data_IF_137388189421
#
_entry.id   IF_137388189421
#
_cell.length_a   1.000
_cell.length_b   1.000
_cell.length_c   1.000
_cell.angle_alpha   90.00
_cell.angle_beta   90.00
_cell.angle_gamma   90.00
#
_symmetry.space_group_name_H-M   'P 1'
#
loop_
_entity.id
_entity.type
_entity.pdbx_description
1 polymer ?
#
# COMPACT_ATOMS: atom_id res chain seq x y z
N UNK A 1 10.11 3.11 20.19
CA UNK A 1 9.19 2.34 18.82
C UNK A 1 9.85 3.06 17.59
N UNK A 2 9.87 2.43 16.38
CA UNK A 2 10.27 3.42 15.33
C UNK A 2 9.73 3.26 13.90
N UNK A 3 9.26 3.83 12.98
CA UNK A 3 8.95 3.48 11.76
C UNK A 3 10.14 3.13 11.54
N UNK A 4 9.75 2.05 10.23
CA UNK A 4 10.95 1.36 9.75
C UNK A 4 10.26 0.41 8.37
N UNK A 5 11.41 0.66 7.45
CA UNK A 5 11.23 -0.51 6.28
C UNK A 5 10.81 -1.88 6.70
N UNK A 6 10.02 -2.12 5.99
CA UNK A 6 9.02 -3.84 6.44
C UNK A 6 10.35 -4.53 5.56
N UNK A 7 10.67 -5.54 6.80
CA UNK A 7 12.01 -6.52 6.17
C UNK A 7 11.03 -8.25 6.95
N UNK A 8 10.02 -8.12 7.01
CA UNK A 8 9.11 -9.42 7.38
C UNK A 8 9.57 -9.89 8.58
N UNK A 9 10.75 -9.58 9.53
CA UNK A 9 10.75 -9.87 10.79
C UNK A 9 9.93 -9.84 11.95
N UNK A 10 10.14 -10.28 13.15
CA UNK A 10 9.33 -10.66 14.34
C UNK A 10 9.19 -9.39 14.96
N UNK A 11 10.21 -8.65 14.98
CA UNK A 11 10.15 -6.95 15.54
C UNK A 11 9.12 -6.06 14.94
N UNK A 12 8.81 -6.26 13.90
CA UNK A 12 7.64 -5.80 12.70
C UNK A 12 5.91 -6.14 13.08
N UNK A 13 5.96 -7.72 13.77
CA UNK A 13 4.65 -7.98 13.66
C UNK A 13 4.08 -7.69 15.37
N UNK A 14 2.72 -7.69 15.33
CA UNK A 14 2.13 -7.63 16.73
C UNK A 14 0.59 -8.82 16.22
N UNK A 15 0.43 -9.02 17.49
CA UNK A 15 -1.03 -9.55 18.41
C UNK A 15 -1.61 -8.64 18.33
N UNK A 16 -3.31 -8.51 18.26
CA UNK A 16 -3.92 -7.37 18.89
C UNK A 16 -4.69 -8.42 19.48
N UNK A 17 -5.36 -7.53 20.92
CA UNK A 17 -5.72 -8.56 21.65
C UNK A 17 -6.59 -7.79 22.31
N UNK A 18 -7.94 -8.62 22.88
CA UNK A 18 -9.04 -7.47 23.32
C UNK A 18 -8.23 -7.60 24.78
N UNK A 19 -8.78 -6.24 25.34
CA UNK A 19 -8.16 -5.70 26.82
C UNK A 19 -9.71 -5.26 27.15
N UNK A 20 -11.17 -5.46 26.82
CA UNK A 20 -11.96 -5.20 27.51
C UNK A 20 -12.78 -3.99 26.80
N UNK A 21 -14.01 -3.46 27.15
CA UNK A 21 -14.57 -1.94 26.83
C UNK A 21 -14.27 -1.61 25.62
N UNK A 22 -13.79 -2.30 25.00
CA UNK A 22 -13.67 -1.58 22.84
C UNK A 22 -12.21 -1.57 22.97
N UNK A 23 -11.56 -1.84 24.23
CA UNK A 23 -9.91 -1.57 23.94
C UNK A 23 -9.22 -2.49 23.31
N UNK A 24 -8.09 -2.66 23.22
CA UNK A 24 -7.12 -3.87 22.34
C UNK A 24 -5.34 -3.43 23.12
N UNK A 25 -4.67 -4.55 23.31
CA UNK A 25 -3.65 -4.45 23.62
C UNK A 25 -2.79 -4.91 22.08
N UNK A 26 -1.32 -4.17 21.75
CA UNK A 26 -0.48 -4.75 20.95
C UNK A 26 0.27 -5.37 21.71
N UNK A 27 0.65 -6.72 21.17
CA UNK A 27 1.52 -7.57 22.15
C UNK A 27 2.59 -7.60 21.07
N UNK A 28 3.84 -7.70 20.87
CA UNK A 28 5.36 -7.53 20.06
C UNK A 28 5.26 -8.88 19.86
N UNK A 29 5.72 -9.74 18.15
CA UNK A 29 6.04 -11.13 18.27
C UNK A 29 7.65 -10.64 18.20
N UNK A 30 8.21 -9.64 18.96
CA UNK A 30 9.71 -9.46 18.87
C UNK A 30 10.32 -10.74 19.85
N UNK A 31 11.01 -11.64 19.83
CA UNK A 31 11.62 -11.96 21.33
C UNK A 31 10.87 -12.82 21.91
N UNK A 32 11.03 -12.58 23.19
CA UNK A 32 9.91 -13.77 24.24
C UNK A 32 8.13 -13.62 23.63
N UNK A 33 7.76 -12.34 23.04
CA UNK A 33 6.50 -12.16 22.11
C UNK A 33 5.54 -11.63 23.84
N UNK A 34 6.24 -10.77 24.96
CA UNK A 34 5.71 -10.72 26.47
C UNK A 34 5.62 -9.26 26.60
N UNK A 35 6.22 -8.60 25.50
CA UNK A 35 6.36 -7.04 25.30
C UNK A 35 4.62 -6.41 24.80
N UNK A 36 4.40 -5.39 25.05
CA UNK A 36 3.67 -4.58 24.64
C UNK A 36 3.74 -3.22 24.30
N UNK A 37 2.72 -2.88 23.05
CA UNK A 37 2.95 -1.52 23.37
C UNK A 37 2.64 -0.60 24.10
N UNK A 38 2.99 0.88 24.71
CA UNK A 38 3.29 1.27 26.32
C UNK A 38 3.39 2.51 26.16
N UNK A 39 2.97 3.61 26.39
CA UNK A 39 2.69 4.73 26.86
C UNK A 39 3.60 4.83 27.90
N UNK A 40 5.24 5.31 27.61
CA UNK A 40 5.73 5.98 28.90
C UNK A 40 4.91 6.54 29.65
N UNK A 41 5.62 5.92 31.22
CA UNK A 41 4.45 6.50 32.33
C UNK A 41 2.88 6.79 32.05
N UNK A 42 2.66 6.23 31.59
CA UNK A 42 1.18 6.53 31.02
C UNK A 42 0.70 8.03 31.13
N UNK A 43 2.22 8.77 30.47
CA UNK A 43 1.78 9.92 30.54
C UNK A 43 0.88 10.90 29.25
N UNK A 44 0.05 11.82 29.12
CA UNK A 44 -1.03 12.14 28.05
C UNK A 44 -0.53 13.22 27.49
N UNK A 45 0.55 13.54 27.52
CA UNK A 45 1.29 14.65 26.97
C UNK A 45 2.07 14.59 25.47
N UNK A 46 1.80 15.73 24.79
CA UNK A 46 1.99 15.94 23.22
C UNK A 46 3.64 14.96 23.56
N UNK A 47 4.09 14.29 22.76
CA UNK A 47 5.45 13.99 21.83
C UNK A 47 6.24 12.94 23.00
N UNK A 48 5.13 12.25 24.01
CA UNK A 48 5.09 10.97 24.93
C UNK A 48 5.67 9.84 24.11
N UNK A 49 7.24 9.71 24.19
CA UNK A 49 7.10 8.34 23.94
C UNK A 49 6.45 7.05 23.88
N UNK A 50 6.48 6.49 22.62
CA UNK A 50 6.03 4.51 22.60
C UNK A 50 6.70 3.66 22.69
N UNK A 51 7.19 2.46 23.71
CA UNK A 51 8.00 1.43 24.02
C UNK A 51 7.36 0.41 23.92
N UNK A 52 8.06 -0.91 23.84
CA UNK A 52 7.81 -1.29 24.84
C UNK A 52 8.11 -2.41 26.13
N UNK A 53 7.09 -2.46 26.89
CA UNK A 53 7.10 -2.97 28.17
C UNK A 53 6.28 -4.16 28.39
N UNK A 54 6.72 -4.62 29.49
CA UNK A 54 6.02 -5.99 29.84
C UNK A 54 4.66 -6.15 30.22
N UNK A 55 3.91 -6.51 29.89
CA UNK A 55 2.43 -6.22 30.63
C UNK A 55 2.00 -6.04 31.96
N UNK A 56 1.26 -4.93 32.24
CA UNK A 56 1.08 -4.54 33.90
C UNK A 56 -0.50 -4.34 33.99
N UNK A 57 -1.48 -4.50 33.40
CA UNK A 57 -2.92 -4.13 32.96
C UNK A 57 -3.25 -3.01 33.07
N UNK A 58 -2.44 -1.74 32.75
CA UNK A 58 -3.02 -0.41 33.31
C UNK A 58 -3.01 0.41 31.79
N UNK A 59 -3.97 1.55 31.67
CA UNK A 59 -4.56 2.05 30.59
C UNK A 59 -3.41 2.38 29.69
N UNK A 60 -1.88 2.65 30.10
CA UNK A 60 -1.02 2.81 29.37
C UNK A 60 -0.67 1.80 27.97
N UNK A 61 -1.60 0.66 27.99
CA UNK A 61 -0.92 -0.30 27.46
C UNK A 61 -2.91 -0.63 26.55
N UNK A 62 -3.75 0.10 26.73
CA UNK A 62 -4.90 -0.19 26.22
C UNK A 62 -4.98 0.92 25.20
N UNK A 63 -5.60 0.79 24.11
CA UNK A 63 -5.95 1.34 23.02
C UNK A 63 -7.20 1.28 21.75
N UNK A 64 -7.34 2.06 22.02
CA UNK A 64 -8.99 1.82 20.93
C UNK A 64 -8.82 2.43 19.51
N UNK A 65 -8.79 1.29 18.68
CA UNK A 65 -9.56 1.74 17.11
C UNK A 65 -10.44 2.27 16.47
N UNK A 66 -10.34 3.82 16.11
CA UNK A 66 -10.89 4.45 15.66
C UNK A 66 -11.04 4.44 14.05
N UNK A 67 -12.02 4.12 13.23
CA UNK A 67 -12.07 4.09 12.01
C UNK A 67 -11.73 5.20 11.18
N UNK A 68 -10.95 5.70 10.34
CA UNK A 68 -11.12 6.56 9.53
C UNK A 68 -11.55 6.88 8.41
N UNK A 69 -11.61 8.10 7.26
CA UNK A 69 -12.61 7.56 6.14
C UNK A 69 -11.06 7.38 5.34
N UNK A 70 -11.07 6.58 4.92
CA UNK A 70 -10.19 6.23 3.86
C UNK A 70 -9.48 4.39 3.88
N UNK A 71 -9.95 3.84 5.27
CA UNK A 71 -9.96 2.72 5.55
C UNK A 71 -9.05 2.53 6.56
N UNK A 72 -7.98 3.24 6.86
CA UNK A 72 -7.45 2.99 7.97
C UNK A 72 -8.19 3.51 9.55
N UNK A 73 -6.90 3.25 10.71
CA UNK A 73 -7.26 4.02 11.70
C UNK A 73 -6.41 4.37 12.47
N UNK A 74 -7.14 5.08 13.38
CA UNK A 74 -6.44 6.16 14.22
C UNK A 74 -6.12 5.14 15.58
N UNK A 75 -5.13 5.55 16.46
CA UNK A 75 -5.04 4.34 17.66
C UNK A 75 -4.90 5.25 18.91
N UNK A 76 -6.18 5.16 19.51
CA UNK A 76 -5.95 5.97 20.80
C UNK A 76 -5.41 5.71 21.91
N UNK A 77 -5.49 6.44 22.45
CA UNK A 77 -4.48 5.68 24.16
C UNK A 77 -5.42 6.03 25.19
N UNK A 78 -5.82 5.04 25.61
CA UNK A 78 -6.67 4.89 27.20
C UNK A 78 -6.21 5.58 28.27
N UNK A 79 -4.84 5.87 28.27
CA UNK A 79 -4.52 6.82 29.70
C UNK A 79 -4.09 8.00 29.37
N UNK A 80 -5.03 8.48 28.20
CA UNK A 80 -5.42 9.87 27.48
C UNK A 80 -7.13 10.55 27.66
N UNK A 81 -7.22 9.09 27.88
CA UNK A 81 -9.25 9.14 27.44
C UNK A 81 -9.47 9.76 26.30
N UNK A 82 -8.86 8.63 25.44
CA UNK A 82 -9.03 8.49 24.35
C UNK A 82 -8.79 10.37 23.52
N UNK A 83 -8.33 10.94 24.01
CA UNK A 83 -8.01 12.39 23.39
C UNK A 83 -6.14 12.37 22.60
N UNK A 84 -6.07 11.40 22.62
CA UNK A 84 -4.20 11.16 21.90
C UNK A 84 -4.22 9.96 21.36
N UNK A 85 -3.88 10.29 20.56
CA UNK A 85 -2.94 9.17 19.28
C UNK A 85 -1.80 8.30 19.22
N UNK A 86 -1.49 7.38 18.96
CA UNK A 86 -0.17 7.28 18.92
C UNK A 86 0.19 7.34 17.08
N UNK A 87 0.99 7.80 17.09
CA UNK A 87 1.94 9.07 15.72
C UNK A 87 3.44 8.83 15.37
N UNK A 88 3.16 8.91 14.30
CA UNK A 88 5.03 9.28 14.26
C UNK A 88 5.35 10.38 14.53
N UNK A 89 6.13 10.37 14.86
CA UNK A 89 6.87 12.05 15.31
C UNK A 89 6.68 12.82 14.48
N UNK A 90 6.82 14.44 14.69
CA UNK A 90 7.29 15.28 13.73
C UNK A 90 8.24 15.60 13.65
N UNK A 91 9.19 14.85 12.53
CA UNK A 91 10.57 15.02 12.49
C UNK A 91 10.49 16.79 12.07
N UNK A 92 12.03 17.07 11.31
CA UNK A 92 12.02 18.73 11.51
C UNK A 92 11.76 19.16 10.18
N UNK A 93 10.67 18.07 9.56
CA UNK A 93 10.43 18.98 8.25
C UNK A 93 8.99 17.79 8.10
N UNK A 94 8.06 18.48 7.08
CA UNK A 94 6.70 18.13 7.10
C UNK A 94 7.07 16.41 6.26
N UNK A 95 8.34 16.86 5.51
CA UNK A 95 8.28 15.61 4.87
C UNK A 95 9.05 14.43 5.38
N UNK A 96 9.28 14.38 6.81
CA UNK A 96 10.27 13.30 7.66
C UNK A 96 9.06 12.55 8.03
N UNK A 97 7.83 12.91 8.21
CA UNK A 97 6.06 11.77 8.65
C UNK A 97 6.89 10.67 8.14
N UNK A 98 7.55 10.68 6.71
CA UNK A 98 8.25 8.82 6.25
C UNK A 98 9.24 8.64 5.94
N UNK A 99 10.49 9.70 7.22
CA UNK A 99 11.76 8.75 7.22
C UNK A 99 11.84 7.64 8.15
N UNK A 100 12.55 6.91 7.53
CA UNK A 100 12.90 5.64 8.18
C UNK A 100 13.48 5.57 9.63
N UNK A 101 13.09 4.82 10.53
CA UNK A 101 13.41 5.85 12.16
C UNK A 101 12.70 6.39 12.85
N UNK A 102 12.07 7.14 11.91
CA UNK A 102 10.92 8.45 12.83
C UNK A 102 10.68 7.78 14.20
N UNK A 103 10.69 8.43 14.88
CA UNK A 103 10.02 7.53 16.37
C UNK A 103 8.47 7.76 16.43
N UNK A 104 7.67 6.79 17.47
CA UNK A 104 7.01 7.19 17.16
C UNK A 104 6.32 7.21 18.89
N UNK A 105 5.09 8.29 18.85
CA UNK A 105 4.93 9.33 20.09
C UNK A 105 3.45 9.33 20.07
N UNK A 106 3.26 9.71 20.98
CA UNK A 106 1.68 9.83 21.72
C UNK A 106 1.33 11.65 20.80
N UNK A 107 0.53 12.04 20.74
CA UNK A 107 0.21 13.39 20.50
C UNK A 107 -1.15 13.77 20.11
N UNK A 108 -1.82 14.65 19.52
CA UNK A 108 -2.77 15.25 19.30
C UNK A 108 -3.27 15.16 17.95
N UNK A 109 -4.39 14.36 17.35
CA UNK A 109 -4.65 14.75 15.96
C UNK A 109 -4.97 15.77 15.60
N UNK A 110 -4.42 16.78 14.57
CA UNK A 110 -4.97 17.79 14.15
C UNK A 110 -6.38 17.28 13.14
N UNK A 111 -6.56 16.53 12.38
CA UNK A 111 -7.76 15.63 11.78
C UNK A 111 -7.83 14.65 11.71
N UNK A 112 -8.89 13.75 11.29
CA UNK A 112 -9.26 12.57 10.96
C UNK A 112 -8.28 12.15 9.96
N UNK A 113 -7.64 13.19 8.99
CA UNK A 113 -7.03 12.82 7.78
C UNK A 113 -5.55 13.33 8.19
N UNK A 114 -4.86 13.48 9.22
CA UNK A 114 -3.66 13.78 9.68
C UNK A 114 -2.34 12.07 9.42
N UNK A 115 -1.87 12.45 8.23
CA UNK A 115 -1.03 11.11 8.12
C UNK A 115 -0.29 10.42 8.72
N UNK A 116 -0.01 10.90 9.62
CA UNK A 116 1.42 10.78 10.93
C UNK A 116 0.22 9.88 11.76
N UNK A 117 -1.13 10.02 12.20
CA UNK A 117 -1.91 9.31 12.94
C UNK A 117 -2.43 8.15 12.01
N UNK A 118 -2.49 8.24 11.10
CA UNK A 118 -3.50 6.72 10.43
C UNK A 118 -2.25 5.53 10.44
N UNK A 119 -3.06 4.59 10.86
CA UNK A 119 -2.55 3.25 10.66
C UNK A 119 -3.43 1.83 9.56
N UNK A 120 -2.81 1.54 8.99
CA UNK A 120 -2.96 0.45 8.51
C UNK A 120 -2.89 -1.02 9.11
N UNK A 121 -3.33 -1.85 9.06
CA UNK A 121 -3.10 -3.30 9.62
C UNK A 121 -3.31 -4.25 8.93
N UNK A 122 -2.16 -5.42 8.48
CA UNK A 122 -1.94 -6.03 7.72
C UNK A 122 -1.90 -7.52 8.41
N UNK A 123 -2.70 -8.68 8.10
CA UNK A 123 -2.36 -9.62 8.24
C UNK A 123 -1.22 -9.98 8.52
N UNK A 124 -0.24 -10.43 9.21
CA UNK A 124 1.33 -11.02 9.62
C UNK A 124 1.83 -12.05 8.84
N UNK A 125 1.15 -13.46 9.17
CA UNK A 125 1.65 -14.77 9.24
C UNK A 125 0.53 -15.38 8.03
N UNK A 126 -0.53 -14.75 7.30
CA UNK A 126 -0.94 -15.10 6.12
C UNK A 126 -0.49 -14.82 5.26
N UNK A 127 0.77 -16.00 4.42
CA UNK A 127 1.09 -15.91 3.35
C UNK A 127 0.72 -15.40 1.65
N UNK A 128 -0.49 -14.28 2.06
CA UNK A 128 -1.34 -14.61 0.93
C UNK A 128 -2.16 -13.24 1.28
N UNK A 129 -1.84 -11.79 1.75
CA UNK A 129 -2.92 -10.86 1.80
C UNK A 129 -3.03 -10.19 0.44
N UNK A 130 -1.88 -10.87 -0.30
CA UNK A 130 -2.19 -10.65 -2.33
C UNK A 130 -2.73 -11.61 -2.86
N UNK A 131 -4.24 -11.10 -3.27
CA UNK A 131 -5.05 -11.87 -4.15
C UNK A 131 -4.52 -12.71 -5.48
N UNK A 132 -4.83 -13.87 -5.78
CA UNK A 132 -4.01 -14.33 -6.96
C UNK A 132 -4.78 -13.66 -8.24
N UNK A 133 -3.87 -13.25 -9.40
CA UNK A 133 -4.47 -12.68 -10.47
C UNK A 133 -5.29 -13.38 -11.33
N UNK A 134 -6.36 -13.18 -11.55
CA UNK A 134 -7.18 -13.57 -12.07
C UNK A 134 -8.03 -13.16 -13.36
N UNK A 135 -8.84 -13.70 -14.57
CA UNK A 135 -9.13 -13.07 -15.37
C UNK A 135 -10.65 -11.95 -15.10
N UNK A 136 -10.82 -11.33 -14.81
CA UNK A 136 -11.80 -9.90 -14.94
C UNK A 136 -11.91 -9.75 -13.74
N UNK A 137 -10.64 -9.79 -13.04
CA UNK A 137 -10.70 -9.25 -11.73
C UNK A 137 -10.36 -7.93 -11.46
N UNK A 138 -11.11 -7.37 -10.71
CA UNK A 138 -11.11 -6.04 -10.50
C UNK A 138 -10.14 -5.71 -9.28
N UNK A 139 -8.72 -4.69 -9.14
CA UNK A 139 -7.86 -4.60 -8.18
C UNK A 139 -7.38 -3.50 -8.28
N UNK A 140 -6.63 -2.93 -7.02
CA UNK A 140 -5.66 -2.28 -6.66
C UNK A 140 -4.06 -3.28 -6.80
N UNK A 141 -3.15 -2.26 -6.92
CA UNK A 141 -1.60 -2.60 -7.17
C UNK A 141 -0.83 -1.48 -5.77
N UNK A 142 -0.20 -2.13 -4.71
CA UNK A 142 0.00 -1.19 -3.76
C UNK A 142 1.56 -1.85 -3.70
N UNK A 143 2.11 -0.94 -3.61
CA UNK A 143 3.37 -0.81 -3.91
C UNK A 143 4.12 -1.73 -1.96
N UNK A 144 4.70 -2.55 -1.96
CA UNK A 144 5.31 -3.37 -0.93
C UNK A 144 5.70 -2.69 0.09
N UNK A 145 7.00 -2.11 -0.04
CA UNK A 145 7.99 -1.51 0.32
C UNK A 145 7.03 0.17 0.68
N UNK A 146 6.48 0.72 0.48
CA UNK A 146 5.84 2.06 0.54
C UNK A 146 4.49 2.08 1.33
N UNK A 147 3.68 1.02 0.76
CA UNK A 147 2.08 0.68 1.16
C UNK A 147 1.03 1.73 0.85
N UNK A 148 1.62 2.37 -0.77
CA UNK A 148 1.09 3.64 -1.64
C UNK A 148 0.76 2.54 -2.47
N UNK A 149 -0.54 3.14 -3.12
CA UNK A 149 -1.25 2.32 -4.57
C UNK A 149 -0.44 2.92 -6.01
N UNK A 150 -0.70 2.19 -6.97
CA UNK A 150 0.08 2.57 -8.22
C UNK A 150 -1.23 3.14 -8.84
N UNK A 151 -0.65 4.30 -9.72
CA UNK A 151 -2.07 4.81 -10.25
C UNK A 151 -1.26 5.43 -11.32
N UNK A 152 -2.20 6.05 -12.68
CA UNK A 152 -1.56 7.06 -13.27
C UNK A 152 -1.48 8.09 -12.84
N UNK A 153 -0.49 9.10 -13.48
CA UNK A 153 0.38 9.96 -13.14
C UNK A 153 -0.42 11.09 -13.28
N UNK A 154 -0.52 12.26 -12.57
CA UNK A 154 -1.94 13.41 -12.31
C UNK A 154 -3.20 12.76 -12.25
N UNK A 155 -3.80 11.59 -12.20
CA UNK A 155 -5.54 11.35 -12.24
C UNK A 155 -5.93 11.41 -13.28
N UNK A 156 -5.52 12.34 -14.90
CA UNK A 156 -5.72 12.48 -15.82
C UNK A 156 -5.99 11.13 -17.12
N UNK A 157 -5.68 10.02 -16.40
CA UNK A 157 -5.69 9.00 -17.75
C UNK A 157 -5.56 9.17 -18.89
N UNK A 158 -4.37 10.14 -19.64
CA UNK A 158 -4.08 9.99 -20.90
C UNK A 158 -3.05 9.16 -21.42
N UNK A 159 -3.40 8.94 -23.22
CA UNK A 159 -2.38 8.28 -23.56
C UNK A 159 -0.79 8.60 -23.19
N UNK A 160 0.29 8.17 -22.82
CA UNK A 160 1.28 8.36 -22.57
C UNK A 160 1.65 8.78 -20.33
N UNK A 161 0.69 9.22 -20.30
CA UNK A 161 0.69 9.35 -18.52
C UNK A 161 1.66 7.52 -17.93
N UNK A 162 2.13 8.38 -17.11
CA UNK A 162 3.21 7.10 -16.59
C UNK A 162 2.75 6.93 -15.15
N UNK A 163 3.14 5.72 -14.74
CA UNK A 163 2.38 5.49 -13.18
C UNK A 163 3.12 6.19 -12.22
N UNK A 164 2.50 6.28 -10.98
CA UNK A 164 3.64 6.80 -9.76
C UNK A 164 2.35 5.87 -8.71
N UNK A 165 3.32 6.17 -7.95
CA UNK A 165 2.89 5.78 -6.17
C UNK A 165 1.95 6.91 -5.57
N UNK A 166 1.18 6.30 -4.72
CA UNK A 166 0.03 7.54 -4.36
C UNK A 166 -0.50 6.84 -2.68
N UNK A 167 -0.77 7.82 -1.76
CA UNK A 167 -1.45 7.39 -1.19
C UNK A 167 -2.92 7.11 -1.59
N UNK A 168 -3.59 6.39 -0.99
CA UNK A 168 -4.91 6.23 -1.60
C UNK A 168 -6.15 6.76 -1.14
N UNK A 169 -6.53 7.65 -2.21
CA UNK A 169 -7.67 8.61 -2.29
C UNK A 169 -9.11 7.94 -2.89
N UNK A 170 -9.51 6.55 -2.63
CA UNK A 170 -10.36 6.04 -3.13
C UNK A 170 -10.66 6.86 -4.60
N UNK A 171 -9.85 7.07 -5.44
CA UNK A 171 -10.24 7.52 -6.50
C UNK A 171 -10.05 6.52 -7.76
N UNK A 172 -11.00 5.86 -8.86
CA UNK A 172 -11.19 4.74 -9.29
C UNK A 172 -9.68 4.83 -10.83
N UNK A 173 -9.06 6.35 -10.17
CA UNK A 173 -7.74 5.86 -10.93
C UNK A 173 -6.53 5.42 -10.34
N UNK A 174 -6.90 4.71 -9.50
CA UNK A 174 -6.36 3.27 -8.76
C UNK A 174 -6.41 1.75 -8.86
N UNK A 175 -7.46 1.93 -9.89
CA UNK A 175 -8.43 0.59 -9.82
C UNK A 175 -8.16 0.22 -11.48
N UNK A 176 -7.48 -1.00 -11.55
CA UNK A 176 -7.32 -2.05 -12.30
C UNK A 176 -8.06 -3.01 -12.81
N UNK A 177 -8.35 -3.45 -14.17
CA UNK A 177 -9.02 -4.57 -14.40
C UNK A 177 -7.93 -5.77 -15.00
N UNK A 178 -7.76 -6.82 -14.64
CA UNK A 178 -7.09 -7.76 -15.42
C UNK A 178 -7.82 -8.50 -16.20
N UNK A 179 -7.31 -8.80 -18.14
CA UNK A 179 -7.74 -8.80 -18.36
C UNK A 179 -7.06 -10.56 -18.94
N UNK A 180 -7.24 -11.19 -19.02
CA UNK A 180 -6.40 -13.06 -19.60
C UNK A 180 -6.29 -12.40 -21.11
N UNK A 181 -4.93 -12.00 -21.32
CA UNK A 181 -4.36 -12.20 -22.91
C UNK A 181 -4.31 -13.36 -23.51
N UNK A 182 -3.54 -14.44 -22.66
CA UNK A 182 -3.14 -15.80 -22.74
C UNK A 182 -2.74 -16.59 -22.16
N UNK A 183 -2.57 -18.25 -22.55
CA UNK A 183 -1.55 -18.84 -21.65
C UNK A 183 -0.75 -19.82 -22.32
N UNK A 184 0.97 -19.21 -22.33
CA UNK A 184 1.94 -19.87 -22.65
C UNK A 184 3.01 -20.19 -21.72
N UNK A 185 3.35 -21.65 -21.62
CA UNK A 185 4.28 -22.60 -20.91
C UNK A 185 4.47 -22.31 -19.69
N UNK A 186 2.46 -22.93 -19.49
CA UNK A 186 2.54 -22.62 -17.89
C UNK A 186 2.09 -21.27 -17.38
N UNK A 187 2.49 -20.09 -17.89
CA UNK A 187 2.30 -19.05 -17.50
C UNK A 187 0.95 -18.01 -17.62
N UNK A 188 0.17 -17.55 -17.23
CA UNK A 188 -0.93 -16.98 -17.39
C UNK A 188 -0.22 -15.33 -17.89
N UNK A 189 -0.70 -14.80 -18.86
CA UNK A 189 -0.38 -13.34 -19.16
C UNK A 189 -1.87 -12.66 -19.54
N UNK A 190 -1.77 -11.35 -18.32
CA UNK A 190 -2.74 -10.35 -18.38
C UNK A 190 -2.33 -8.92 -19.15
N UNK A 191 -3.07 -8.69 -19.98
CA UNK A 191 -3.73 -6.71 -19.73
C UNK A 191 -4.27 -6.43 -18.72
N UNK A 192 -3.35 -5.28 -17.89
CA UNK A 192 -3.77 -4.58 -17.25
C UNK A 192 -4.49 -3.13 -17.72
N UNK A 193 -6.09 -2.98 -17.43
CA UNK A 193 -6.49 -1.76 -18.03
C UNK A 193 -6.97 -1.18 -16.90
N UNK A 194 -7.47 0.11 -17.19
CA UNK A 194 -7.83 0.97 -16.04
C UNK A 194 -9.13 1.08 -15.91
N UNK A 195 -9.85 1.27 -15.08
CA UNK A 195 -11.14 1.18 -15.02
C UNK A 195 -11.89 2.51 -15.41
N UNK A 196 -11.64 4.11 -14.67
CA UNK A 196 -11.67 5.17 -15.57
C UNK A 196 -12.01 5.52 -17.12
N UNK A 197 -10.33 4.69 -17.49
CA UNK A 197 -10.55 5.37 -18.83
C UNK A 197 -10.60 3.53 -19.49
N UNK A 198 -11.51 3.07 -19.57
CA UNK A 198 -10.98 1.25 -20.10
C UNK A 198 -10.74 1.11 -21.73
N UNK A 199 -10.75 2.03 -22.12
CA UNK A 199 -9.91 1.96 -23.46
C UNK A 199 -8.36 1.88 -23.33
N UNK A 200 -7.38 2.44 -22.16
CA UNK A 200 -6.57 2.37 -22.10
C UNK A 200 -5.46 1.34 -20.77
N UNK A 201 -4.50 0.80 -21.46
CA UNK A 201 -3.73 -0.27 -20.72
C UNK A 201 -2.56 0.01 -20.45
N UNK A 202 -1.89 -0.72 -19.45
CA UNK A 202 -0.63 -0.36 -19.16
C UNK A 202 0.15 -0.75 -19.95
N UNK A 203 1.77 -0.65 -20.44
CA UNK A 203 2.19 -0.44 -21.89
C UNK A 203 4.03 -0.31 -21.43
N UNK A 204 4.74 -0.92 -21.02
CA UNK A 204 6.00 -0.73 -21.05
C UNK A 204 7.00 -0.68 -22.66
N UNK A 205 6.65 0.64 -23.04
CA UNK A 205 7.05 0.88 -24.31
C UNK A 205 8.13 2.24 -24.72
N UNK A 206 8.25 2.70 -23.45
CA UNK A 206 8.67 4.33 -23.97
C UNK A 206 9.95 4.56 -22.39
N UNK A 207 11.23 5.40 -23.26
CA UNK A 207 11.35 5.84 -21.82
C UNK A 207 11.42 7.04 -21.57
N UNK A 208 11.45 7.80 -20.41
CA UNK A 208 11.15 8.71 -19.36
C UNK A 208 12.35 9.56 -20.10
N UNK A 209 12.05 11.01 -19.52
CA UNK A 209 13.05 11.65 -19.70
C UNK A 209 14.25 11.66 -19.05
N UNK A 210 14.14 10.94 -17.94
CA UNK A 210 15.33 10.86 -16.97
C UNK A 210 16.01 8.84 -17.21
N UNK A 211 15.49 8.65 -18.72
CA UNK A 211 16.68 7.46 -19.09
C UNK A 211 15.76 6.09 -18.24
N UNK A 212 14.65 6.06 -17.70
CA UNK A 212 14.29 5.09 -17.34
C UNK A 212 13.42 4.71 -18.55
N UNK A 213 12.71 3.31 -18.75
CA UNK A 213 11.82 2.85 -19.45
C UNK A 213 10.57 3.19 -18.11
N UNK A 214 9.30 3.07 -18.81
CA UNK A 214 8.13 3.33 -17.88
C UNK A 214 7.02 2.87 -18.32
N UNK A 215 6.12 2.33 -17.59
CA UNK A 215 5.17 2.07 -17.49
C UNK A 215 3.53 3.02 -17.69
N UNK A 216 3.53 2.78 -19.12
CA UNK A 216 2.58 4.54 -19.49
C UNK A 216 1.41 3.64 -20.17
N UNK A 217 0.19 4.87 -19.80
CA UNK A 217 -0.93 4.49 -20.59
C UNK A 217 -1.18 4.44 -22.06
N UNK A 218 -1.28 3.58 -22.65
CA UNK A 218 -1.68 3.33 -24.17
C UNK A 218 -2.87 2.69 -24.59
N UNK A 219 -2.99 3.37 -26.21
CA UNK A 219 -4.57 2.16 -26.62
C UNK A 219 -4.14 0.51 -26.75
N UNK A 220 -4.86 -0.31 -26.72
CA UNK A 220 -5.16 -2.03 -26.72
C UNK A 220 -4.29 -1.89 -27.93
N UNK A 221 -3.25 -3.14 -27.53
CA UNK A 221 -2.10 -3.61 -28.71
C UNK A 221 -2.07 -4.75 -28.00
N UNK A 222 -1.37 -5.75 -29.10
CA UNK A 222 -1.11 -7.45 -28.77
C UNK A 222 0.27 -6.92 -28.67
N UNK A 223 1.35 -6.36 -28.68
CA UNK A 223 1.93 -6.18 -28.35
C UNK A 223 2.42 -6.86 -27.18
N UNK A 224 4.07 -7.43 -27.22
CA UNK A 224 4.37 -8.17 -25.72
C UNK A 224 4.81 -7.22 -24.52
N UNK A 225 4.96 -6.57 -24.95
CA UNK A 225 5.01 -5.05 -23.89
C UNK A 225 3.60 -4.73 -22.70
N UNK A 226 2.58 -5.30 -23.33
CA UNK A 226 1.27 -4.86 -22.73
C UNK A 226 0.72 -6.25 -22.29
N UNK A 227 1.61 -7.24 -22.21
CA UNK A 227 1.03 -8.84 -21.72
C UNK A 227 1.94 -8.92 -20.29
N UNK A 228 1.17 -8.67 -18.94
CA UNK A 228 2.31 -8.79 -17.86
C UNK A 228 2.02 -10.38 -17.33
N UNK A 229 2.91 -11.11 -16.60
CA UNK A 229 2.66 -12.01 -15.77
C UNK A 229 2.91 -11.24 -14.02
N UNK A 230 2.67 -12.56 -13.15
CA UNK A 230 2.67 -11.93 -11.56
C UNK A 230 3.16 -13.10 -11.16
N UNK A 231 4.30 -12.80 -11.16
CA UNK A 231 5.36 -14.03 -10.22
C UNK A 231 5.32 -13.64 -8.95
N UNK A 232 4.72 -14.85 -8.42
CA UNK A 232 4.12 -14.54 -6.63
C UNK A 232 5.62 -15.12 -5.74
N UNK A 233 5.76 -14.24 -4.44
CA UNK A 233 6.68 -14.29 -3.88
C UNK A 233 5.50 -14.49 -2.21
N UNK A 234 6.22 -14.91 -1.06
CA UNK A 234 5.90 -15.03 0.37
C UNK A 234 5.10 -13.50 0.36
N UNK A 235 5.32 -12.62 0.05
CA UNK A 235 4.99 -10.94 0.17
C UNK A 235 4.41 -10.46 -0.97
N UNK A 236 3.71 -11.00 -1.84
CA UNK A 236 3.07 -10.09 -2.94
C UNK A 236 3.69 -10.92 -4.32
N UNK A 237 3.45 -10.08 -4.92
CA UNK A 237 4.30 -10.35 -6.82
C UNK A 237 5.17 -9.39 -7.58
N UNK A 238 6.31 -10.05 -8.04
CA UNK A 238 6.40 -9.21 -9.23
C UNK A 238 5.47 -9.22 -10.41
N UNK A 239 5.61 -7.99 -10.89
CA UNK A 239 4.41 -7.70 -12.08
C UNK A 239 5.57 -7.50 -13.04
N UNK A 240 6.17 -8.69 -13.73
CA UNK A 240 6.33 -8.87 -15.43
C UNK A 240 6.08 -8.83 -16.29
N UNK A 241 6.41 -7.97 -17.82
CA UNK A 241 5.80 -7.63 -18.91
C UNK A 241 6.56 -8.82 -19.27
N UNK A 242 6.16 -9.27 -20.89
CA UNK A 242 6.54 -10.39 -21.75
C UNK A 242 8.05 -10.41 -22.34
N UNK A 243 8.33 -8.91 -22.11
CA UNK A 243 9.36 -8.58 -22.82
C UNK A 243 10.63 -8.51 -21.35
N UNK A 244 10.81 -8.77 -20.04
CA UNK A 244 11.09 -9.24 -19.16
C UNK A 244 11.53 -8.38 -17.99
N UNK A 245 10.68 -7.34 -18.59
CA UNK A 245 10.49 -5.69 -17.80
C UNK A 245 9.74 -5.58 -16.96
N UNK A 246 10.13 -5.19 -15.10
CA UNK A 246 9.76 -5.48 -13.89
C UNK A 246 8.96 -4.26 -13.80
N UNK A 247 7.98 -4.15 -12.79
CA UNK A 247 7.96 -3.07 -12.39
C UNK A 247 8.54 -2.60 -10.61
N UNK A 248 8.82 -1.45 -10.94
CA UNK A 248 9.94 -1.14 -9.72
C UNK A 248 9.22 0.47 -9.42
N UNK A 249 9.44 0.77 -7.95
CA UNK A 249 9.06 2.41 -7.42
C UNK A 249 10.67 2.79 -7.23
N UNK A 250 10.71 3.70 -8.53
CA UNK A 250 12.35 4.41 -8.62
C UNK A 250 13.41 4.81 -7.03
N UNK A 251 14.29 3.81 -7.36
CA UNK A 251 14.70 3.79 -6.45
C UNK A 251 14.87 3.62 -4.82
N UNK A 252 13.70 3.16 -4.90
CA UNK A 252 12.65 2.63 -3.33
C UNK A 252 12.09 3.80 -2.60
N UNK A 253 11.84 4.71 -3.68
CA UNK A 253 11.22 6.28 -3.03
C UNK A 253 10.01 5.99 -2.38
N UNK A 254 10.17 6.40 -0.91
CA UNK A 254 9.07 6.49 -0.40
C UNK A 254 7.97 8.04 -0.52
N UNK A 255 8.37 8.67 -1.80
CA UNK A 255 7.68 9.91 -1.54
C UNK A 255 6.36 9.68 -2.15
N UNK A 256 5.55 10.60 -1.90
CA UNK A 256 4.06 10.67 -2.35
C UNK A 256 4.42 10.71 -4.24
N UNK A 257 3.90 10.23 -4.80
CA UNK A 257 3.71 10.86 -6.37
C UNK A 257 5.47 10.11 -6.77
N UNK A 258 6.16 9.52 -6.02
CA UNK A 258 6.92 8.53 -6.77
C UNK A 258 7.22 7.90 -8.06
N UNK A 259 7.55 7.97 -8.78
CA UNK A 259 7.71 7.06 -10.17
C UNK A 259 7.68 5.59 -10.04
N UNK A 260 6.90 4.92 -10.56
CA UNK A 260 6.93 3.33 -11.28
C UNK A 260 7.59 3.51 -12.73
N UNK A 261 8.58 2.74 -12.40
CA UNK A 261 9.90 2.57 -13.44
C UNK A 261 9.37 1.56 -14.34
N UNK A 262 10.24 0.84 -15.46
CA UNK A 262 10.61 -0.81 -15.44
C UNK A 262 11.79 -0.65 -15.51
N UNK A 263 12.31 -2.06 -15.33
CA UNK A 263 13.99 -2.57 -14.83
C UNK A 263 13.66 -3.81 -15.35
N UNK A 264 14.67 -4.29 -15.52
CA UNK A 264 14.97 -5.63 -16.44
C UNK A 264 15.63 -6.11 -15.62
N UNK A 265 15.05 -7.56 -15.47
CA UNK A 265 15.17 -8.56 -14.66
C UNK A 265 17.00 -8.65 -14.88
N UNK A 266 18.35 -8.47 -14.12
CA UNK A 266 19.43 -9.32 -14.12
C UNK A 266 19.56 -11.04 -14.35
N UNK A 267 19.76 -11.46 -15.27
CA UNK A 267 19.96 -12.80 -14.84
C UNK A 267 20.32 -13.98 -14.20
N UNK A 268 21.10 -12.81 -12.93
CA UNK A 268 21.40 -13.70 -12.12
C UNK A 268 21.32 -13.42 -10.53
N UNK A 269 20.30 -12.79 -10.32
CA UNK A 269 19.25 -12.92 -8.86
C UNK A 269 18.21 -14.10 -8.86
N UNK A 270 18.32 -14.02 -7.94
CA UNK A 270 18.00 -15.29 -7.20
C UNK A 270 16.60 -14.41 -6.20
N UNK A 271 15.80 -15.19 -6.95
CA UNK A 271 14.01 -14.81 -6.62
C UNK A 271 14.12 -14.06 -4.97
N UNK A 272 14.96 -14.49 -3.99
CA UNK A 272 14.96 -14.38 -2.71
C UNK A 272 15.72 -12.40 -2.39
N UNK A 273 16.16 -12.65 -3.14
CA UNK A 273 17.25 -11.49 -3.25
C UNK A 273 16.59 -10.06 -3.83
N UNK A 274 15.02 -10.11 -4.32
CA UNK A 274 14.21 -9.12 -5.24
C UNK A 274 14.16 -8.30 -4.29
N UNK A 275 14.27 -6.71 -4.44
CA UNK A 275 14.11 -5.56 -3.48
C UNK A 275 12.98 -5.73 -3.10
N UNK A 276 12.45 -4.80 -1.88
CA UNK A 276 11.13 -4.58 -1.95
C UNK A 276 10.24 -3.41 -2.68
N UNK A 277 10.99 -3.02 -3.67
CA UNK A 277 10.09 -1.87 -4.21
C UNK A 277 9.79 -2.37 -5.59
N UNK A 278 10.54 -3.50 -5.98
CA UNK A 278 9.77 -4.25 -7.14
C UNK A 278 8.65 -5.25 -6.43
N UNK A 279 8.08 -5.57 -5.29
CA UNK A 279 7.12 -6.36 -4.73
C UNK A 279 5.82 -5.51 -4.60
N UNK A 280 5.16 -6.22 -5.12
CA UNK A 280 3.34 -5.57 -5.47
C UNK A 280 2.48 -6.81 -4.77
N UNK A 281 1.72 -6.00 -3.55
CA UNK A 281 0.33 -6.20 -3.71
C UNK A 281 -0.54 -6.63 -4.27
N UNK A 282 -1.24 -7.55 -5.14
CA UNK A 282 -2.48 -7.21 -5.39
C UNK A 282 -4.07 -7.16 -4.39
N UNK A 283 -5.20 -6.12 -4.31
CA UNK A 283 -5.96 -5.77 -3.10
C UNK A 283 -7.17 -5.97 -4.19
N UNK A 284 -7.81 -7.05 -4.22
CA UNK A 284 -8.68 -7.49 -4.90
C UNK A 284 -10.08 -6.20 -4.39
N UNK A 285 -10.47 -5.69 -5.35
CA UNK A 285 -11.77 -4.76 -5.24
C UNK A 285 -13.21 -5.70 -5.16
N UNK A 286 -13.85 -5.35 -4.25
CA UNK A 286 -15.55 -6.13 -4.63
C UNK A 286 -15.91 -4.89 -5.88
N UNK A 287 -17.00 -5.22 -6.55
CA UNK A 287 -17.90 -4.69 -7.28
C UNK A 287 -18.37 -3.39 -6.38
N UNK A 288 -17.78 -2.10 -6.11
CA UNK A 288 -18.55 -1.02 -6.00
C UNK A 288 -19.86 -0.30 -6.95
N UNK A 289 -20.58 -0.23 -6.62
CA UNK A 289 -21.83 0.61 -7.42
C UNK A 289 -21.59 2.71 -7.59
N UNK A 290 -20.47 2.75 -7.88
CA UNK A 290 -20.15 4.37 -8.20
C UNK A 290 -21.64 5.19 -9.09
N UNK A 291 -22.34 6.01 -7.73
CA UNK A 291 -23.14 6.94 -8.30
C UNK A 291 -22.28 8.39 -8.77
N UNK A 292 -22.25 8.06 -10.17
CA UNK A 292 -21.46 9.38 -10.25
C UNK A 292 -22.69 10.65 -10.09
N UNK A 293 -22.32 11.58 -9.60
CA UNK A 293 -22.93 12.82 -10.03
C UNK A 293 -22.18 13.86 -10.42
N UNK A 294 -22.27 13.69 -11.86
CA UNK A 294 -21.93 14.90 -13.05
C UNK A 294 -20.89 15.48 -12.93
N UNK A 295 -20.55 14.27 -14.65
CA UNK A 295 -20.03 14.74 -16.04
C UNK A 295 -20.15 14.14 -16.62
N UNK A 296 -20.51 15.13 -17.81
CA UNK A 296 -21.41 14.34 -19.18
C UNK A 296 -20.16 14.05 -19.87
N UNK A 297 -20.34 12.78 -21.19
CA UNK A 297 -20.28 12.43 -22.17
C UNK A 297 -20.06 10.73 -22.67
N UNK A 298 -18.89 10.21 -21.76
CA UNK A 298 -18.50 8.74 -21.89
C UNK A 298 -18.75 7.78 -20.87
N UNK A 299 -19.41 7.75 -19.89
CA UNK A 299 -19.69 7.28 -18.62
C UNK A 299 -20.97 5.82 -18.84
N UNK A 300 -21.57 6.79 -20.18
CA UNK A 300 -23.09 5.49 -20.60
C UNK A 300 -22.79 4.40 -20.47
N UNK A 301 -21.84 3.53 -20.00
CA UNK A 301 -21.42 2.06 -20.58
C UNK A 301 -21.00 1.23 -19.09
N UNK A 302 -21.41 2.45 -17.83
CA UNK A 302 -20.97 1.38 -16.77
C UNK A 302 -22.08 1.41 -15.27
N UNK A 303 -23.12 1.86 -16.15
CA UNK A 303 -24.38 1.55 -15.26
C UNK A 303 -25.34 0.99 -16.13
N UNK A 304 -24.73 -0.36 -15.98
CA UNK A 304 -26.29 -1.47 -16.21
C UNK A 304 -25.19 -2.87 -15.76
N UNK A 305 -25.39 -3.27 -14.52
CA UNK A 305 -25.52 -4.92 -14.23
C UNK A 305 -26.55 -4.55 -12.86
N UNK A 306 -27.22 -5.11 -12.84
CA UNK A 306 -28.29 -5.40 -11.79
C UNK A 306 -28.04 -6.55 -11.32
#
# INVERSE_FOLDING_TARGET
IQQYTFNGSDDQKWKVEDAGEGYVKFVSQSGTKSKLLDVVNGWSADGTNIQLYPDHGHDAQKFKLKPVAGGGYQILAKCSKDEKCVMVSAGSSPNDVFAIRANIELGTAGSDSEPRSIWYFEPADEGDVSAAPQDGMLLRIRARHSGQYVRAADGSMRIGDGLQQTYSSFWPAEEFLLTKAQSENGTDWYYIRTVFRPSLYVDICSKGTDGYDRPTLQEKSDADSQKFCFKKLRTGYVIENKLGYQFDVKLGDYANLAAVIATGTPSSVAFSDIQDNKVFVLEKVEKRIYSYMGYTSDFRNVASVM
#
